data_IF_022645354461
#
_entry.id   IF_022645354461
#
_cell.length_a   1.000
_cell.length_b   1.000
_cell.length_c   1.000
_cell.angle_alpha   90.00
_cell.angle_beta   90.00
_cell.angle_gamma   90.00
#
_symmetry.space_group_name_H-M   'P 1'
#
loop_
_entity.id
_entity.type
_entity.pdbx_description
1 polymer ?
#
# COMPACT_ATOMS: atom_id res chain seq x y z
N UNK A 1 69.89 53.73 -6.17
CA UNK A 1 70.10 52.52 -6.72
C UNK A 1 68.18 52.39 -6.65
N UNK A 2 68.03 51.37 -8.03
CA UNK A 2 66.70 51.00 -8.76
C UNK A 2 65.98 50.03 -7.67
N UNK A 3 64.82 49.86 -6.96
CA UNK A 3 64.08 49.30 -7.30
C UNK A 3 62.84 49.34 -6.97
N UNK A 4 61.67 49.45 -7.41
CA UNK A 4 60.64 49.16 -8.29
C UNK A 4 59.42 48.26 -7.53
N UNK A 5 58.36 48.51 -7.06
CA UNK A 5 57.28 47.69 -7.19
C UNK A 5 56.37 48.29 -5.63
N UNK A 6 54.85 48.66 -5.59
CA UNK A 6 53.63 48.32 -6.58
C UNK A 6 52.75 49.06 -5.97
N UNK A 7 52.12 49.88 -6.88
CA UNK A 7 50.66 50.17 -6.39
C UNK A 7 49.67 48.95 -6.40
N UNK A 8 48.57 49.69 -5.26
CA UNK A 8 47.41 49.25 -5.37
C UNK A 8 46.57 49.80 -4.49
N UNK A 9 45.29 50.60 -4.62
CA UNK A 9 44.29 51.28 -3.80
C UNK A 9 43.65 49.85 -3.10
N UNK A 10 43.42 50.81 -1.92
CA UNK A 10 42.19 49.84 -1.12
C UNK A 10 41.00 50.17 -1.97
N UNK A 11 39.95 49.04 -2.24
CA UNK A 11 38.50 49.39 -2.33
C UNK A 11 38.18 48.67 -1.58
N UNK A 12 36.37 49.13 -0.99
CA UNK A 12 35.77 48.69 0.31
C UNK A 12 34.96 47.30 -0.17
N UNK A 13 34.84 46.51 0.50
CA UNK A 13 33.69 45.32 0.13
C UNK A 13 32.79 45.42 2.07
N UNK A 14 31.91 45.95 1.75
CA UNK A 14 30.68 45.74 2.64
C UNK A 14 30.56 44.51 2.06
N UNK A 15 30.66 43.53 3.60
CA UNK A 15 29.63 42.25 3.70
C UNK A 15 28.10 42.58 3.54
N UNK A 16 27.57 42.28 2.94
CA UNK A 16 25.53 42.20 2.52
C UNK A 16 25.91 40.48 2.99
N UNK A 17 25.37 40.32 3.89
CA UNK A 17 24.67 38.77 4.31
C UNK A 17 23.66 38.49 4.35
N UNK A 18 22.97 38.27 3.05
CA UNK A 18 21.40 38.35 2.74
C UNK A 18 21.35 36.68 2.80
N UNK A 19 20.68 36.70 3.70
CA UNK A 19 19.87 35.57 4.73
C UNK A 19 19.30 35.16 3.68
N UNK A 20 19.82 33.77 3.02
CA UNK A 20 18.74 33.14 2.51
C UNK A 20 17.93 32.37 3.12
N UNK A 21 16.75 32.90 4.12
CA UNK A 21 15.14 31.86 4.46
C UNK A 21 14.76 31.37 3.35
N UNK A 22 15.34 30.01 3.33
CA UNK A 22 14.61 28.96 2.21
C UNK A 22 13.00 29.18 3.01
N UNK A 23 11.76 29.26 2.45
CA UNK A 23 10.93 29.01 2.70
C UNK A 23 10.53 27.45 2.34
N UNK A 24 10.70 26.56 3.58
CA UNK A 24 10.91 25.14 3.63
C UNK A 24 9.21 25.34 3.31
N UNK A 25 8.91 24.82 2.06
CA UNK A 25 7.41 24.64 1.33
C UNK A 25 7.29 22.92 1.75
N UNK A 26 5.93 23.54 3.07
CA UNK A 26 5.14 21.90 3.72
C UNK A 26 4.68 21.10 2.53
N UNK A 27 5.84 19.84 2.29
CA UNK A 27 5.20 18.74 1.68
C UNK A 27 3.70 18.29 1.92
N UNK A 28 2.64 18.79 1.24
CA UNK A 28 1.10 18.13 1.05
C UNK A 28 1.31 16.77 1.57
N UNK A 29 0.63 16.00 2.04
CA UNK A 29 -0.05 14.56 1.91
C UNK A 29 -0.52 14.12 0.71
N UNK A 30 0.27 13.16 -0.05
CA UNK A 30 -0.07 12.75 -1.45
C UNK A 30 -1.90 12.22 -1.22
N UNK A 31 -2.33 12.43 -2.25
CA UNK A 31 -3.47 12.44 -2.70
C UNK A 31 -3.60 10.97 -3.08
N UNK A 32 -4.82 9.96 -2.08
CA UNK A 32 -4.81 9.17 -2.64
C UNK A 32 -6.33 9.55 -3.13
N UNK A 33 -6.97 9.15 -4.76
CA UNK A 33 -8.72 9.18 -4.89
C UNK A 33 -9.15 8.82 -4.12
N UNK A 34 -10.42 9.00 -3.50
CA UNK A 34 -11.41 9.38 -2.69
C UNK A 34 -12.58 8.27 -3.70
N UNK A 35 -13.11 7.33 -3.20
CA UNK A 35 -14.51 6.80 -3.50
C UNK A 35 -15.43 7.36 -3.43
N UNK A 36 -15.44 8.51 -2.40
CA UNK A 36 -17.20 9.20 -1.82
C UNK A 36 -17.15 10.33 -3.11
N UNK A 37 -15.49 10.89 -3.45
CA UNK A 37 -15.89 11.80 -4.12
C UNK A 37 -15.92 11.58 -6.14
N UNK A 38 -16.36 9.82 -6.05
CA UNK A 38 -16.61 9.62 -7.46
C UNK A 38 -17.99 9.14 -8.05
N UNK A 39 -18.61 9.35 -8.87
CA UNK A 39 -19.92 9.32 -9.02
C UNK A 39 -19.78 7.40 -9.21
N UNK A 40 -21.32 7.22 -8.61
CA UNK A 40 -21.52 5.48 -8.44
C UNK A 40 -21.39 5.09 -9.65
N UNK A 41 -21.00 4.29 -9.98
CA UNK A 41 -20.59 2.98 -11.41
C UNK A 41 -19.61 3.75 -12.16
N UNK A 42 -19.17 4.48 -11.89
CA UNK A 42 -17.66 5.49 -12.45
C UNK A 42 -16.29 4.65 -12.14
N UNK A 43 -15.51 4.61 -13.34
CA UNK A 43 -14.12 4.02 -12.51
C UNK A 43 -13.45 5.06 -11.70
N UNK A 44 -13.11 5.08 -10.31
CA UNK A 44 -12.87 5.86 -9.62
C UNK A 44 -11.18 5.98 -10.20
N UNK A 45 -11.07 7.20 -10.30
CA UNK A 45 -9.82 8.11 -11.06
C UNK A 45 -8.20 7.66 -10.14
N UNK A 46 -7.35 7.24 -11.06
CA UNK A 46 -6.54 6.58 -11.15
C UNK A 46 -6.16 5.40 -10.12
N UNK A 47 -7.20 4.62 -9.90
CA UNK A 47 -7.28 3.29 -9.61
C UNK A 47 -7.61 2.47 -10.93
N UNK A 48 -6.69 1.56 -10.96
CA UNK A 48 -6.27 0.50 -12.12
C UNK A 48 -6.61 -1.06 -11.53
N UNK A 49 -7.55 -1.85 -12.42
CA UNK A 49 -7.49 -3.27 -12.42
C UNK A 49 -6.68 -3.56 -12.93
N UNK A 50 -5.75 -4.78 -12.11
CA UNK A 50 -4.60 -5.45 -12.17
C UNK A 50 -4.93 -6.87 -12.28
N UNK A 51 -4.96 -7.60 -13.11
CA UNK A 51 -4.91 -8.71 -13.40
C UNK A 51 -3.71 -10.07 -12.51
N UNK A 52 -3.60 -11.06 -12.42
CA UNK A 52 -2.60 -11.49 -11.38
C UNK A 52 -2.08 -12.55 -12.69
N UNK A 53 -2.90 -13.39 -13.13
CA UNK A 53 -2.40 -14.56 -14.99
C UNK A 53 -4.05 -14.46 -15.73
N UNK A 54 -3.19 -14.84 -16.92
CA UNK A 54 -4.37 -14.52 -17.93
C UNK A 54 -5.32 -16.12 -17.88
N UNK A 55 -4.70 -16.93 -16.57
CA UNK A 55 -5.57 -18.00 -16.44
C UNK A 55 -6.78 -17.96 -14.96
N UNK A 56 -6.70 -16.82 -14.44
CA UNK A 56 -7.29 -16.90 -12.77
C UNK A 56 -8.50 -15.76 -13.16
N UNK A 57 -9.68 -16.40 -12.29
CA UNK A 57 -10.90 -15.57 -12.52
C UNK A 57 -10.31 -14.29 -12.00
N UNK A 58 -11.62 -13.01 -12.48
CA UNK A 58 -10.60 -11.69 -11.86
C UNK A 58 -11.82 -11.42 -11.03
N UNK A 59 -11.59 -10.69 -9.87
CA UNK A 59 -12.59 -9.95 -8.67
C UNK A 59 -13.55 -9.05 -9.77
N UNK A 60 -14.72 -8.46 -9.50
CA UNK A 60 -15.65 -7.98 -9.89
C UNK A 60 -15.69 -6.92 -8.95
N UNK A 61 -15.20 -5.24 -9.43
CA UNK A 61 -15.21 -3.98 -8.67
C UNK A 61 -15.95 -2.70 -9.56
N UNK A 62 -16.48 -2.57 -9.03
CA UNK A 62 -17.56 -1.19 -9.04
C UNK A 62 -17.53 -0.15 -7.86
N UNK A 63 -18.26 1.12 -8.32
CA UNK A 63 -18.17 2.55 -7.07
C UNK A 63 -19.59 1.77 -7.18
N UNK A 64 -19.77 2.10 -5.85
CA UNK A 64 -21.52 1.57 -5.57
C UNK A 64 -21.89 3.27 -4.28
N UNK A 65 -23.22 3.02 -4.19
CA UNK A 65 -22.95 4.06 -3.26
C UNK A 65 -23.98 2.76 -2.17
N UNK A 66 -23.15 3.15 -0.83
CA UNK A 66 -23.33 2.41 0.67
C UNK A 66 -23.28 3.35 1.56
N UNK A 67 -24.82 3.90 2.30
CA UNK A 67 -24.95 4.50 3.50
C UNK A 67 -25.13 5.84 3.37
N UNK A 68 -25.56 5.93 1.80
CA UNK A 68 -25.58 7.67 1.18
C UNK A 68 -23.80 8.03 1.02
N UNK A 69 -22.80 7.19 0.96
CA UNK A 69 -21.41 7.41 0.02
C UNK A 69 -21.39 6.22 -1.08
N UNK A 70 -19.99 7.22 -1.61
CA UNK A 70 -19.57 5.94 -2.81
C UNK A 70 -18.89 5.25 -2.64
N UNK A 71 -18.89 4.07 -2.67
CA UNK A 71 -17.81 3.44 -1.60
C UNK A 71 -17.45 2.10 -3.35
N UNK A 72 -15.88 1.24 -2.81
CA UNK A 72 -16.04 0.60 -4.26
C UNK A 72 -16.17 -1.11 -3.42
N UNK A 73 -17.25 -1.48 -4.05
CA UNK A 73 -17.61 -2.93 -3.96
C UNK A 73 -17.08 -4.18 -4.66
N UNK A 74 -16.54 -4.90 -4.01
CA UNK A 74 -15.56 -6.04 -4.38
C UNK A 74 -16.48 -7.28 -4.20
N UNK A 75 -16.50 -7.88 -5.48
CA UNK A 75 -17.32 -9.54 -5.66
C UNK A 75 -16.05 -10.55 -5.44
N UNK A 76 -15.64 -11.70 -5.21
CA UNK A 76 -15.01 -12.48 -5.87
C UNK A 76 -16.05 -13.46 -5.79
N UNK A 77 -15.54 -15.05 -7.09
CA UNK A 77 -16.21 -15.91 -6.65
C UNK A 77 -15.13 -16.86 -7.37
N UNK A 78 -14.49 -17.60 -7.10
CA UNK A 78 -13.75 -18.18 -7.15
C UNK A 78 -12.43 -17.64 -7.83
N UNK A 79 -12.17 -16.02 -7.51
CA UNK A 79 -11.36 -15.29 -8.19
C UNK A 79 -10.34 -14.45 -7.58
N UNK A 80 -9.73 -14.02 -7.97
CA UNK A 80 -8.57 -12.58 -7.72
C UNK A 80 -7.75 -11.92 -8.57
N UNK A 81 -8.20 -10.91 -8.44
CA UNK A 81 -7.53 -9.84 -9.09
C UNK A 81 -7.37 -8.40 -8.18
N UNK A 82 -6.83 -7.24 -8.23
CA UNK A 82 -5.94 -6.54 -7.51
C UNK A 82 -6.86 -4.93 -8.16
N UNK A 83 -7.52 -4.14 -7.31
CA UNK A 83 -7.40 -2.26 -7.84
C UNK A 83 -6.41 -1.56 -7.28
N UNK A 84 -5.58 -1.02 -7.71
CA UNK A 84 -4.09 -0.83 -7.75
C UNK A 84 -4.58 1.11 -8.04
N UNK A 85 -3.79 1.82 -7.09
CA UNK A 85 -3.64 3.48 -7.40
C UNK A 85 -1.81 3.65 -7.23
N UNK A 86 -1.25 3.67 -7.89
CA UNK A 86 0.32 4.20 -8.02
C UNK A 86 0.59 5.94 -7.11
N UNK A 87 0.95 5.51 -6.44
CA UNK A 87 1.55 6.83 -5.60
C UNK A 87 2.63 6.68 -5.09
N UNK A 88 3.50 7.55 -4.83
CA UNK A 88 4.83 7.93 -4.51
C UNK A 88 5.14 8.61 -2.86
N UNK A 89 5.42 8.27 -2.04
CA UNK A 89 5.53 9.51 -0.92
C UNK A 89 6.81 8.32 -0.08
N UNK A 90 6.99 9.25 1.15
CA UNK A 90 8.29 8.83 2.05
C UNK A 90 7.51 8.26 3.02
N UNK A 91 7.23 7.32 3.63
CA UNK A 91 6.29 7.20 4.90
C UNK A 91 7.05 7.73 6.08
N UNK A 92 8.05 8.37 6.57
CA UNK A 92 8.58 8.46 7.43
C UNK A 92 8.18 10.59 7.90
N UNK A 93 7.63 11.01 6.74
CA UNK A 93 7.01 11.93 6.46
C UNK A 93 4.85 12.00 6.56
N UNK A 94 4.91 10.93 5.80
CA UNK A 94 3.54 10.61 6.36
C UNK A 94 3.20 8.91 6.58
N UNK A 95 3.52 8.92 7.93
CA UNK A 95 3.48 7.39 8.63
C UNK A 95 1.93 6.89 8.90
N UNK A 96 1.39 7.89 9.01
CA UNK A 96 -0.41 7.36 9.55
C UNK A 96 -0.95 6.97 8.30
N UNK A 97 -1.08 5.72 8.01
CA UNK A 97 -2.13 5.51 6.75
C UNK A 97 -3.76 5.11 7.54
N UNK A 98 -5.23 5.40 6.87
CA UNK A 98 -5.90 5.57 7.69
C UNK A 98 -7.24 4.83 6.09
N UNK A 99 -8.06 4.12 6.72
CA UNK A 99 -8.81 3.68 6.00
C UNK A 99 -9.89 2.51 6.46
N UNK A 100 -11.20 2.74 5.61
CA UNK A 100 -11.93 1.47 6.37
C UNK A 100 -12.71 0.88 5.22
N UNK A 101 -13.49 -0.62 5.92
CA UNK A 101 -13.76 -1.62 4.60
C UNK A 101 -15.29 -2.21 5.38
N UNK A 102 -15.70 -2.68 5.00
CA UNK A 102 -16.79 -3.71 5.63
C UNK A 102 -16.94 -4.94 4.59
N UNK A 103 -17.26 -5.80 5.70
CA UNK A 103 -16.80 -7.10 4.96
C UNK A 103 -18.53 -7.74 4.92
N UNK A 104 -18.87 -8.14 3.83
CA UNK A 104 -20.45 -8.39 3.51
C UNK A 104 -20.49 -9.80 4.04
N UNK A 105 -19.78 -10.69 3.05
CA UNK A 105 -19.84 -11.88 2.79
C UNK A 105 -18.26 -12.29 3.19
N UNK A 106 -17.83 -13.20 4.04
CA UNK A 106 -17.04 -13.67 5.02
C UNK A 106 -16.32 -14.56 4.09
N UNK A 107 -14.93 -15.51 4.72
CA UNK A 107 -14.33 -16.70 4.00
C UNK A 107 -14.58 -17.85 5.14
N UNK A 108 -15.34 -18.25 5.56
CA UNK A 108 -15.05 -19.49 6.45
C UNK A 108 -13.73 -20.84 6.54
N UNK A 109 -13.36 -20.93 5.52
CA UNK A 109 -12.44 -21.87 5.25
C UNK A 109 -11.08 -21.29 5.07
N UNK A 110 -11.11 -19.86 5.33
CA UNK A 110 -9.54 -19.35 5.32
C UNK A 110 -9.12 -19.72 6.61
N UNK A 111 -7.95 -19.77 5.92
CA UNK A 111 -6.63 -19.91 7.19
C UNK A 111 -5.51 -19.27 6.84
N UNK A 112 -5.49 -17.89 7.22
CA UNK A 112 -3.70 -17.38 6.92
C UNK A 112 -2.75 -17.86 6.74
N UNK A 113 -2.50 -18.61 7.77
CA UNK A 113 -0.95 -20.07 7.48
C UNK A 113 -1.57 -21.05 6.60
N UNK A 114 -2.30 -21.08 6.04
CA UNK A 114 -2.35 -22.23 5.02
C UNK A 114 -2.35 -21.45 3.80
N UNK A 115 -1.29 -22.05 2.82
CA UNK A 115 -1.20 -21.75 1.48
C UNK A 115 -2.75 -22.14 0.49
N UNK A 116 -3.37 -23.44 0.51
CA UNK A 116 -4.11 -23.66 -0.08
C UNK A 116 -5.35 -22.87 0.55
N UNK A 117 -5.62 -21.99 1.50
CA UNK A 117 -6.41 -21.68 2.37
C UNK A 117 -6.22 -19.67 2.73
N UNK A 118 -5.02 -19.90 2.12
CA UNK A 118 -4.72 -17.83 2.08
C UNK A 118 -5.47 -17.13 1.24
N UNK A 119 -6.62 -17.27 1.46
CA UNK A 119 -7.76 -16.17 1.06
C UNK A 119 -8.04 -15.26 2.19
N UNK A 120 -8.43 -13.61 1.31
CA UNK A 120 -9.20 -12.87 2.67
C UNK A 120 -9.94 -11.85 1.93
N UNK A 121 -11.41 -11.96 2.44
CA UNK A 121 -12.69 -11.29 1.90
C UNK A 121 -12.16 -9.65 1.49
N UNK A 122 -11.50 -8.71 2.49
CA UNK A 122 -10.58 -7.99 2.47
C UNK A 122 -9.23 -7.66 2.46
N UNK A 123 -8.48 -7.23 1.77
CA UNK A 123 -6.86 -6.68 2.12
C UNK A 123 -6.88 -4.99 1.56
N UNK A 124 -6.05 -4.93 2.11
CA UNK A 124 -5.09 -3.35 2.09
C UNK A 124 -3.78 -3.36 1.74
N UNK A 125 -2.75 -3.26 0.62
CA UNK A 125 -1.32 -3.48 0.58
C UNK A 125 -0.64 -2.25 -0.01
N UNK A 126 0.02 -2.17 0.57
CA UNK A 126 1.14 -1.31 0.10
C UNK A 126 2.50 -1.70 -0.40
N UNK A 127 2.97 -0.97 -0.89
CA UNK A 127 4.12 -1.70 -1.96
C UNK A 127 5.35 -0.42 -1.41
N UNK A 128 6.03 -0.87 -1.25
CA UNK A 128 7.50 -0.19 -0.77
C UNK A 128 8.50 -0.71 -2.06
N UNK A 129 9.47 0.31 -2.22
CA UNK A 129 10.42 0.61 -2.91
C UNK A 129 11.60 0.39 -2.19
N UNK A 130 12.86 -0.08 -2.37
CA UNK A 130 14.10 -0.36 -1.85
C UNK A 130 15.16 -1.10 -2.87
N UNK A 131 16.35 -1.83 -2.50
CA UNK A 131 17.59 -2.14 -3.01
C UNK A 131 17.12 -3.68 -3.15
N UNK A 132 16.86 -3.90 -4.34
CA UNK A 132 16.18 -5.48 -4.93
C UNK A 132 17.73 -6.28 -5.02
N UNK A 133 18.63 -6.33 -5.12
CA UNK A 133 19.87 -6.47 -4.86
C UNK A 133 20.42 -7.14 -3.37
N UNK A 134 19.68 -6.49 -2.64
CA UNK A 134 19.33 -7.14 -1.16
C UNK A 134 18.73 -8.17 -0.72
N UNK A 135 17.69 -8.66 -1.70
CA UNK A 135 16.90 -9.75 -1.69
C UNK A 135 17.10 -10.79 -1.64
N UNK A 136 16.99 -12.00 -0.85
CA UNK A 136 17.51 -13.97 -1.24
C UNK A 136 17.41 -14.15 -2.47
N UNK A 137 18.22 -14.82 -3.03
CA UNK A 137 18.20 -15.58 -4.27
C UNK A 137 16.75 -16.38 -4.56
N UNK A 138 15.91 -16.74 -3.47
CA UNK A 138 14.77 -17.29 -4.06
C UNK A 138 13.83 -16.09 -4.12
N UNK A 139 13.65 -15.12 -3.21
CA UNK A 139 12.81 -13.88 -3.40
C UNK A 139 13.04 -12.74 -5.20
N UNK A 140 14.31 -13.36 -5.17
CA UNK A 140 14.35 -12.98 -7.03
C UNK A 140 14.17 -13.74 -7.71
N UNK A 141 13.97 -15.03 -7.76
CA UNK A 141 13.32 -16.01 -8.28
C UNK A 141 11.93 -16.18 -8.62
N UNK A 142 11.06 -16.00 -7.42
CA UNK A 142 10.04 -15.41 -7.11
C UNK A 142 9.47 -14.19 -7.70
N UNK A 143 9.84 -13.40 -7.66
CA UNK A 143 9.88 -11.61 -8.62
C UNK A 143 9.74 -12.06 -9.90
N UNK A 144 11.13 -12.68 -10.68
CA UNK A 144 11.42 -13.26 -12.07
C UNK A 144 10.35 -13.54 -12.25
N UNK A 145 9.48 -14.93 -11.94
CA UNK A 145 8.27 -15.98 -11.87
C UNK A 145 7.29 -15.00 -11.97
N UNK A 146 6.90 -13.85 -10.98
CA UNK A 146 5.77 -13.57 -11.01
C UNK A 146 5.62 -12.28 -11.84
N UNK A 147 7.00 -11.60 -12.38
CA UNK A 147 6.93 -11.13 -13.89
C UNK A 147 6.55 -11.69 -15.22
N UNK A 148 6.72 -12.90 -14.88
CA UNK A 148 6.81 -14.11 -16.33
C UNK A 148 5.35 -14.12 -16.30
N UNK A 149 4.64 -14.67 -15.15
CA UNK A 149 3.27 -14.91 -15.32
C UNK A 149 1.82 -13.43 -15.15
N UNK A 150 2.12 -12.78 -14.31
CA UNK A 150 1.55 -11.27 -13.96
C UNK A 150 1.70 -10.21 -15.60
N UNK A 151 3.16 -10.06 -16.16
CA UNK A 151 3.79 -9.02 -16.33
C UNK A 151 4.24 -7.88 -15.18
N UNK A 152 3.72 -8.25 -14.33
CA UNK A 152 4.66 -7.10 -13.04
C UNK A 152 5.44 -7.41 -12.59
N UNK A 153 6.47 -6.93 -12.12
CA UNK A 153 7.33 -7.22 -11.15
C UNK A 153 6.65 -6.89 -9.63
N UNK A 154 7.17 -8.09 -8.81
CA UNK A 154 6.77 -7.64 -7.23
C UNK A 154 7.61 -6.78 -6.97
N UNK A 155 7.06 -5.66 -5.95
CA UNK A 155 7.75 -4.61 -5.12
C UNK A 155 8.88 -5.06 -4.41
N UNK A 156 9.83 -4.13 -4.18
CA UNK A 156 10.50 -4.73 -2.91
C UNK A 156 10.14 -5.19 -1.40
N UNK A 157 9.30 -5.06 -1.19
CA UNK A 157 8.22 -5.50 0.10
C UNK A 157 7.05 -4.51 -0.37
N UNK A 158 5.83 -5.78 0.17
CA UNK A 158 4.61 -5.67 0.66
C UNK A 158 4.10 -6.04 1.55
N UNK A 159 3.45 -4.85 2.11
CA UNK A 159 2.99 -5.45 3.25
C UNK A 159 1.16 -5.19 3.67
N UNK A 160 0.40 -6.20 3.65
CA UNK A 160 -0.54 -6.36 3.38
C UNK A 160 -1.33 -6.14 5.16
N UNK A 161 -2.31 -5.38 5.28
CA UNK A 161 -3.59 -5.69 6.30
C UNK A 161 -5.01 -6.36 5.91
N UNK A 162 -5.01 -7.44 6.20
CA UNK A 162 -5.66 -8.36 6.00
C UNK A 162 -6.89 -8.60 7.29
N UNK A 163 -8.38 -9.05 6.94
CA UNK A 163 -8.87 -9.93 7.61
C UNK A 163 -8.60 -11.19 7.54
N UNK A 164 -7.78 -11.48 8.76
CA UNK A 164 -7.29 -13.04 8.91
C UNK A 164 -8.27 -14.06 9.52
N UNK A 165 -7.94 -15.05 8.25
CA UNK A 165 -8.94 -16.29 8.70
C UNK A 165 -7.72 -17.14 10.43
N UNK A 166 -8.30 -17.14 11.22
CA UNK A 166 -8.01 -18.18 12.36
C UNK A 166 -6.77 -18.12 12.95
N UNK A 167 -6.55 -16.96 12.87
CA UNK A 167 -5.35 -16.16 13.26
C UNK A 167 -6.03 -14.65 14.24
N UNK A 168 -4.65 -14.10 15.36
CA UNK A 168 -5.19 -13.33 16.18
C UNK A 168 -4.80 -11.80 15.47
N UNK A 169 -5.96 -10.94 15.83
CA UNK A 169 -5.30 -9.61 15.60
C UNK A 169 -3.84 -9.27 15.72
N UNK A 170 -3.55 -8.32 15.26
CA UNK A 170 -1.78 -7.94 15.23
C UNK A 170 -1.09 -9.06 15.19
N UNK A 171 -1.18 -10.04 14.75
CA UNK A 171 0.11 -10.90 14.10
C UNK A 171 -0.20 -11.07 13.03
N UNK A 172 1.48 -11.37 12.69
CA UNK A 172 2.26 -10.81 11.33
C UNK A 172 2.48 -12.06 10.73
N UNK A 173 2.26 -12.98 9.59
CA UNK A 173 2.33 -13.81 8.77
C UNK A 173 2.98 -13.42 7.71
N UNK A 174 3.95 -14.57 6.67
CA UNK A 174 4.48 -14.37 5.61
C UNK A 174 3.69 -15.19 4.26
N UNK A 175 3.45 -14.63 3.83
CA UNK A 175 2.61 -15.33 2.43
C UNK A 175 3.58 -16.33 1.94
N UNK A 176 2.62 -17.90 1.64
CA UNK A 176 3.35 -18.82 0.97
C UNK A 176 3.85 -18.25 -0.03
N UNK A 177 3.57 -17.00 -1.22
CA UNK A 177 4.63 -16.95 -2.37
C UNK A 177 6.24 -16.69 -2.00
N UNK A 178 6.38 -15.13 -1.29
CA UNK A 178 7.90 -15.06 -1.11
C UNK A 178 7.58 -14.43 0.42
N UNK A 179 8.65 -14.03 1.23
CA UNK A 179 9.21 -13.95 2.30
C UNK A 179 9.07 -12.15 1.95
N UNK A 180 8.84 -11.39 1.06
CA UNK A 180 8.66 -10.01 0.50
C UNK A 180 7.33 -9.35 1.20
N UNK A 181 6.62 -10.24 1.08
CA UNK A 181 4.79 -10.16 1.27
C UNK A 181 4.73 -10.45 2.60
N UNK A 182 4.50 -9.70 3.71
CA UNK A 182 4.11 -9.87 5.22
C UNK A 182 2.72 -9.66 5.53
N UNK A 183 1.77 -10.24 5.57
CA UNK A 183 0.43 -10.04 5.99
C UNK A 183 -0.26 -9.82 7.68
N UNK A 184 -0.57 -8.55 7.85
CA UNK A 184 -0.79 -8.35 9.32
C UNK A 184 -2.20 -8.21 9.51
N UNK A 185 -2.61 -9.25 10.41
CA UNK A 185 -4.01 -9.17 10.76
C UNK A 185 -4.51 -7.81 11.64
N UNK A 186 -5.67 -7.43 10.63
CA UNK A 186 -6.12 -5.97 11.69
C UNK A 186 -7.59 -6.16 12.55
N UNK A 187 -8.15 -7.22 11.53
CA UNK A 187 -9.56 -8.13 11.93
C UNK A 187 -9.46 -9.60 11.79
N UNK A 188 -10.36 -10.34 12.14
CA UNK A 188 -10.18 -12.04 12.32
C UNK A 188 -11.51 -12.46 12.57
N UNK A 189 -11.85 -13.72 11.68
CA UNK A 189 -12.66 -14.13 12.52
C UNK A 189 -14.18 -13.60 11.59
N UNK A 190 -14.89 -14.30 12.11
CA UNK A 190 -16.54 -13.75 11.63
C UNK A 190 -17.32 -12.49 12.65
N UNK A 191 -16.50 -12.08 13.72
CA UNK A 191 -16.75 -10.86 14.33
C UNK A 191 -16.52 -9.55 13.92
N UNK A 192 -17.89 -8.97 13.64
CA UNK A 192 -18.10 -7.74 12.72
C UNK A 192 -17.95 -7.63 11.39
N UNK A 193 -18.46 -8.80 10.71
CA UNK A 193 -19.17 -9.29 9.52
C UNK A 193 -20.21 -8.39 9.48
N UNK A 194 -20.74 -7.32 8.37
CA UNK A 194 -21.65 -6.70 8.19
C UNK A 194 -21.48 -5.11 9.01
N UNK A 195 -20.48 -5.19 9.19
CA UNK A 195 -19.95 -3.60 9.62
C UNK A 195 -19.34 -3.01 9.26
N UNK A 196 -19.02 -1.85 9.17
CA UNK A 196 -17.62 -0.91 8.79
C UNK A 196 -16.85 -1.14 9.92
N UNK A 197 -15.56 -1.27 9.04
CA UNK A 197 -14.59 -0.60 10.54
C UNK A 197 -13.79 0.43 9.73
N UNK A 198 -12.97 1.32 10.63
CA UNK A 198 -11.75 2.12 10.83
C UNK A 198 -11.00 1.73 11.01
N UNK A 199 -9.78 2.17 10.76
CA UNK A 199 -8.45 1.41 10.76
C UNK A 199 -7.32 2.71 10.77
N UNK A 200 -6.45 2.77 11.56
CA UNK A 200 -5.19 4.02 11.71
C UNK A 200 -4.22 2.89 12.12
N UNK A 201 -2.84 3.20 11.46
CA UNK A 201 -1.73 2.45 11.25
C UNK A 201 -0.54 3.20 10.71
N UNK A 202 0.73 3.28 11.74
CA UNK A 202 1.79 3.57 11.59
C UNK A 202 2.49 2.70 10.21
N UNK A 203 2.90 3.24 9.06
CA UNK A 203 3.35 2.06 7.82
C UNK A 203 4.88 2.07 8.42
N UNK A 204 5.72 3.01 9.20
CA UNK A 204 6.84 3.02 9.40
C UNK A 204 7.09 1.70 10.28
N UNK A 205 6.33 1.55 11.78
CA UNK A 205 6.41 0.79 12.59
C UNK A 205 5.90 -0.43 11.91
N UNK A 206 4.68 -0.89 11.37
CA UNK A 206 4.07 -1.99 11.02
C UNK A 206 5.20 -2.23 10.17
N UNK A 207 6.01 -1.94 9.25
CA UNK A 207 7.29 -2.27 7.97
C UNK A 207 8.24 -2.49 9.15
N UNK A 208 8.59 -1.76 9.55
CA UNK A 208 9.88 -2.38 11.01
C UNK A 208 9.47 -3.80 11.15
N UNK A 209 8.37 -3.60 12.00
CA UNK A 209 7.97 -5.18 12.68
C UNK A 209 7.83 -6.25 11.92
N UNK A 210 7.05 -6.07 10.43
CA UNK A 210 6.93 -6.94 9.98
C UNK A 210 8.31 -7.54 8.72
N UNK A 211 9.37 -6.69 8.90
CA UNK A 211 10.36 -7.04 8.30
C UNK A 211 12.21 -6.80 8.66
N UNK A 212 11.65 -6.21 9.75
CA UNK A 212 13.42 -6.12 10.42
C UNK A 212 13.93 -5.16 10.17
N UNK A 213 13.59 -4.04 9.09
CA UNK A 213 14.34 -3.06 8.29
C UNK A 213 13.62 -1.78 8.49
N UNK A 214 14.48 -0.76 7.62
CA UNK A 214 13.77 0.64 7.47
C UNK A 214 12.69 0.52 6.02
N UNK A 215 11.33 1.20 5.87
CA UNK A 215 11.28 1.10 4.80
C UNK A 215 11.49 1.85 3.62
N UNK A 216 11.19 1.30 2.54
CA UNK A 216 11.55 2.73 1.74
C UNK A 216 10.87 3.59 1.29
N UNK A 217 10.58 4.04 0.02
CA UNK A 217 9.42 4.93 -0.06
C UNK A 217 7.57 3.60 -0.52
N UNK A 218 6.85 4.41 -0.03
CA UNK A 218 5.93 4.10 -1.00
C UNK A 218 5.65 4.00 -2.71
N UNK A 219 5.16 3.23 -2.95
CA UNK A 219 5.04 3.33 -4.70
C UNK A 219 3.51 2.86 -4.83
N UNK A 220 2.91 2.19 -4.14
CA UNK A 220 1.38 2.53 -4.85
C UNK A 220 0.69 1.55 -3.33
N UNK A 221 -0.47 1.97 -3.19
CA UNK A 221 -1.48 1.10 -2.23
C UNK A 221 -2.48 0.33 -3.20
N UNK A 222 -2.93 -0.65 -2.84
CA UNK A 222 -3.85 -1.62 -3.72
C UNK A 222 -5.01 -2.56 -2.83
N UNK A 223 -5.85 -3.11 -3.01
CA UNK A 223 -7.13 -3.68 -2.73
C UNK A 223 -7.25 -4.95 -3.40
N UNK A 224 -7.56 -5.83 -2.37
CA UNK A 224 -7.67 -7.02 -2.91
C UNK A 224 -9.10 -7.92 -2.15
N UNK A 225 -9.88 -8.54 -2.94
CA UNK A 225 -10.81 -9.59 -2.24
C UNK A 225 -10.68 -10.14 -3.10
N UNK A 226 -10.16 -11.47 -2.75
CA UNK A 226 -9.53 -13.04 -2.87
C UNK A 226 -10.24 -13.99 -2.73
N UNK A 227 -10.81 -15.44 -3.85
CA UNK A 227 -11.93 -16.52 -3.46
C UNK A 227 -10.65 -17.79 -3.74
N UNK A 228 -9.37 -17.41 -4.47
CA UNK A 228 -9.37 -18.51 -5.83
C UNK A 228 -8.77 -19.79 -4.74
N UNK A 229 -7.93 -19.48 -3.81
CA UNK A 229 -7.04 -21.04 -2.75
C UNK A 229 -8.74 -21.97 -2.55
N UNK A 230 -9.69 -21.29 -1.92
CA UNK A 230 -10.93 -21.59 -1.34
C UNK A 230 -11.80 -21.98 -2.22
N UNK A 231 -11.81 -21.23 -3.02
CA UNK A 231 -12.74 -22.00 -4.60
C UNK A 231 -14.05 -21.46 -3.98
N UNK A 232 -14.01 -20.20 -3.09
CA UNK A 232 -15.62 -19.72 -2.34
C UNK A 232 -15.89 -18.53 -2.97
N UNK A 233 -16.76 -17.84 -2.10
CA UNK A 233 -17.33 -16.74 -2.37
C UNK A 233 -16.90 -15.54 -1.49
N UNK A 234 -17.00 -14.11 -1.74
CA UNK A 234 -16.54 -13.37 -0.96
C UNK A 234 -17.09 -11.78 -1.49
N UNK A 235 -17.73 -10.87 -0.22
CA UNK A 235 -18.35 -10.01 -1.16
C UNK A 235 -17.94 -8.85 -0.02
N UNK A 236 -17.59 -7.02 -0.18
CA UNK A 236 -16.81 -6.59 0.61
C UNK A 236 -16.64 -4.92 -0.38
N UNK A 237 -17.07 -4.32 0.76
CA UNK A 237 -16.99 -2.64 0.25
C UNK A 237 -15.41 -2.25 1.03
N UNK A 238 -14.99 -1.45 0.55
CA UNK A 238 -13.64 -0.60 0.27
C UNK A 238 -14.05 1.41 0.39
N UNK A 239 -13.80 1.44 1.80
CA UNK A 239 -13.86 2.98 1.35
C UNK A 239 -12.70 4.03 1.38
N UNK A 240 -12.98 5.41 1.64
CA UNK A 240 -11.39 6.07 1.32
C UNK A 240 -10.30 5.89 2.32
N UNK A 241 -9.61 5.97 1.77
CA UNK A 241 -8.18 5.99 2.03
C UNK A 241 -7.09 7.18 1.90
N UNK A 242 -6.24 7.11 3.04
CA UNK A 242 -5.51 8.39 3.41
C UNK A 242 -4.77 8.62 4.23
N UNK A 243 -3.55 9.26 3.84
CA UNK A 243 -2.19 9.28 4.87
C UNK A 243 -2.17 10.10 5.14
N UNK A 244 -1.24 10.48 5.92
CA UNK A 244 -1.44 11.60 6.98
C UNK A 244 0.40 12.12 7.86
N UNK A 245 0.93 13.19 8.07
CA UNK A 245 1.73 13.66 8.79
C UNK A 245 1.03 13.33 10.49
N UNK A 246 2.84 12.74 11.18
CA UNK A 246 1.92 12.23 12.59
C UNK A 246 1.62 13.47 13.18
N UNK A 247 0.57 13.25 14.49
CA UNK A 247 -0.26 13.85 14.98
C UNK A 247 0.82 14.37 16.18
#
# INVERSE_FOLDING_TARGET
>A
MRDRGAAMRAALYALCVASLAGTAFAQSAPEITRFSTTQAGAAPAGWQHITLSSTKKETEYATVVDEGVVVLKASAHGSASLMAFRTEFDPRAFPMLSWRWKVIEGIPAAETHNRTREDAPVRLMVSFSGDTSKLSVLDRAASSFAKSASGQALPYAELMYIWGGKVAVDSITTSALTSRIRMLAVAADDKGIGSWHNYTRNLVEDFRRAFGEEPGKVTAIKLMTDTDNTNSNAEALYGDISVASPR
#
